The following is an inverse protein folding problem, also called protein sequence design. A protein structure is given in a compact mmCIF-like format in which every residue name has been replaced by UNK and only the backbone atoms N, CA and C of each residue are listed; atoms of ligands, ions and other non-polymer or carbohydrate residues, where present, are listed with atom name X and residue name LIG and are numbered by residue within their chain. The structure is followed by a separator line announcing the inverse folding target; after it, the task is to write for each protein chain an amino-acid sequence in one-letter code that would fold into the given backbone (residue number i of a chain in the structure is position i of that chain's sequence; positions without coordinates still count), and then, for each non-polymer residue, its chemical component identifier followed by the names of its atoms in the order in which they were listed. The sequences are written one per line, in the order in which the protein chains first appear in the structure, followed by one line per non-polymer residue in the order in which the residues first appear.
data_IF_530345871674
#
_entry.id   IF_530345871674
#
_cell.length_a   1.000
_cell.length_b   1.000
_cell.length_c   1.000
_cell.angle_alpha   90.00
_cell.angle_beta   90.00
_cell.angle_gamma   90.00
#
_symmetry.space_group_name_H-M   'P 1'
#
loop_
_entity.id
_entity.type
_entity.pdbx_description
1 polymer ?
#
# COMPACT_ATOMS: atom_id res chain seq x y z
N UNK A 1 -36.94 -12.95 3.22
CA UNK A 1 -35.61 -12.66 2.24
C UNK A 1 -36.16 -11.84 1.60
N UNK A 2 -34.82 -10.20 1.24
CA UNK A 2 -35.44 -9.50 0.60
C UNK A 2 -33.83 -9.34 -0.13
N UNK A 3 -33.41 -9.58 -0.75
CA UNK A 3 -32.02 -9.76 -1.73
C UNK A 3 -31.81 -8.68 -2.26
N UNK A 4 -30.27 -7.77 -1.22
CA UNK A 4 -29.59 -6.63 -1.76
C UNK A 4 -29.51 -6.45 -3.24
N UNK A 5 -30.07 -5.55 -3.59
CA UNK A 5 -29.48 -5.00 -4.70
C UNK A 5 -28.02 -4.47 -5.01
N UNK A 6 -27.07 -5.42 -5.75
CA UNK A 6 -25.51 -4.76 -5.67
C UNK A 6 -26.15 -3.50 -6.97
N UNK A 7 -26.06 -2.51 -7.01
CA UNK A 7 -25.21 -1.60 -7.92
C UNK A 7 -24.39 -1.12 -7.68
N UNK A 8 -23.40 -1.87 -8.33
CA UNK A 8 -21.60 -1.21 -8.74
C UNK A 8 -22.17 0.21 -9.37
N UNK A 9 -22.19 1.06 -8.26
CA UNK A 9 -22.11 2.36 -8.80
C UNK A 9 -20.35 2.44 -8.93
N UNK A 10 -20.18 3.49 -10.32
CA UNK A 10 -18.97 3.72 -10.88
C UNK A 10 -18.24 4.15 -9.68
N UNK A 11 -17.13 3.30 -9.64
CA UNK A 11 -15.58 3.25 -8.47
C UNK A 11 -14.93 4.29 -8.47
N UNK A 12 -15.24 5.44 -8.55
CA UNK A 12 -14.62 6.45 -8.36
C UNK A 12 -14.18 5.88 -6.57
N UNK A 13 -12.57 5.91 -6.62
CA UNK A 13 -12.00 6.14 -5.37
C UNK A 13 -12.02 7.21 -4.95
N UNK A 14 -12.73 8.12 -4.20
CA UNK A 14 -11.96 9.19 -3.67
C UNK A 14 -10.92 8.95 -3.15
N UNK A 15 -9.69 9.61 -2.79
CA UNK A 15 -8.47 9.05 -1.89
C UNK A 15 -8.64 10.13 -0.56
N UNK A 16 -9.05 9.64 0.57
CA UNK A 16 -9.12 10.18 1.82
C UNK A 16 -7.46 11.32 1.64
N UNK A 17 -7.38 12.56 1.88
CA UNK A 17 -5.76 13.06 1.65
C UNK A 17 -4.97 12.43 3.08
N UNK A 18 -5.81 12.60 4.33
CA UNK A 18 -5.22 12.81 5.15
C UNK A 18 -4.37 10.97 5.29
N UNK A 19 -5.05 10.10 4.77
CA UNK A 19 -4.66 8.42 4.57
C UNK A 19 -3.46 8.13 3.41
N UNK A 20 -3.63 9.38 2.81
CA UNK A 20 -2.39 9.11 1.74
C UNK A 20 -1.34 10.11 2.21
N UNK A 21 -1.39 10.59 2.84
CA UNK A 21 -0.06 11.27 3.70
C UNK A 21 0.46 10.39 4.52
N UNK A 22 -0.65 9.58 5.11
CA UNK A 22 0.21 8.20 5.85
C UNK A 22 1.10 7.31 5.33
N UNK A 23 0.03 6.89 3.94
CA UNK A 23 0.18 5.81 3.18
C UNK A 23 2.08 6.74 2.46
N UNK A 24 1.77 7.31 1.98
CA UNK A 24 3.22 8.51 1.48
C UNK A 24 4.49 7.97 2.63
N UNK A 25 4.02 8.04 3.99
CA UNK A 25 4.81 8.40 4.68
C UNK A 25 5.47 6.47 4.99
N UNK A 26 4.67 6.21 4.74
CA UNK A 26 5.27 4.10 5.09
C UNK A 26 6.16 4.33 4.17
N UNK A 27 5.85 4.57 2.99
CA UNK A 27 6.86 4.46 1.18
C UNK A 27 8.06 4.95 1.93
N UNK A 28 8.12 6.06 2.15
CA UNK A 28 9.54 7.28 2.16
C UNK A 28 9.99 6.29 3.76
N UNK A 29 9.53 5.93 4.59
CA UNK A 29 10.27 5.35 5.71
C UNK A 29 10.64 3.72 5.27
N UNK A 30 10.34 3.23 4.44
CA UNK A 30 10.56 1.93 4.18
C UNK A 30 11.63 1.89 2.78
N UNK A 31 11.10 2.78 2.29
CA UNK A 31 12.48 2.96 1.42
C UNK A 31 14.01 3.38 2.24
N UNK A 32 14.27 3.77 3.08
CA UNK A 32 15.22 3.78 3.67
C UNK A 32 16.31 2.54 3.96
N UNK A 33 15.30 1.84 4.20
CA UNK A 33 16.10 -0.10 4.54
C UNK A 33 16.24 0.04 6.17
N UNK A 34 15.63 1.12 6.92
CA UNK A 34 16.12 0.94 8.15
C UNK A 34 15.11 0.34 8.89
N UNK A 35 13.74 -0.18 8.21
CA UNK A 35 12.44 -0.39 9.20
C UNK A 35 12.47 -2.01 8.11
N UNK A 36 12.42 -3.06 9.00
CA UNK A 36 11.80 -4.21 8.69
C UNK A 36 10.22 -3.99 8.58
N UNK A 37 9.26 -4.70 7.75
CA UNK A 37 7.87 -4.47 7.39
C UNK A 37 7.38 -4.66 8.93
N UNK A 38 7.80 -5.85 9.80
CA UNK A 38 7.54 -5.99 11.34
C UNK A 38 7.24 -4.62 12.20
N UNK A 39 8.97 -4.10 11.93
CA UNK A 39 9.17 -2.69 12.65
C UNK A 39 8.18 -1.35 11.78
N UNK A 40 8.21 -1.56 11.27
CA UNK A 40 7.31 -0.51 10.45
C UNK A 40 5.81 -0.65 10.66
N UNK A 41 5.15 -2.04 11.04
CA UNK A 41 3.88 -2.25 11.82
C UNK A 41 3.32 -1.22 12.91
N UNK A 42 4.40 -1.22 13.63
CA UNK A 42 5.00 -0.80 15.05
C UNK A 42 4.92 0.70 14.70
N UNK A 43 5.62 1.35 13.98
CA UNK A 43 5.56 2.67 13.32
C UNK A 43 3.92 3.54 13.26
N UNK A 44 3.51 2.32 12.11
CA UNK A 44 2.18 2.47 12.26
C UNK A 44 1.01 3.11 13.15
N UNK A 45 0.81 1.46 13.89
CA UNK A 45 -0.02 2.06 15.26
C UNK A 45 0.53 3.63 16.23
N UNK A 46 1.85 3.99 16.22
CA UNK A 46 2.45 5.05 16.57
C UNK A 46 1.96 6.22 16.05
N UNK A 47 1.65 5.83 14.91
CA UNK A 47 1.18 6.94 14.01
C UNK A 47 -0.43 7.14 14.20
N UNK A 48 -1.10 6.38 14.75
CA UNK A 48 -2.76 5.97 14.51
C UNK A 48 -3.22 5.42 13.51
N UNK A 49 -2.67 4.30 12.45
CA UNK A 49 -3.18 4.50 10.95
C UNK A 49 -3.70 3.27 11.51
N UNK A 50 -5.09 3.21 11.00
CA UNK A 50 -5.99 2.35 11.15
C UNK A 50 -6.84 2.01 9.91
N UNK A 51 -7.41 0.43 9.79
CA UNK A 51 -7.92 -0.22 8.23
C UNK A 51 -9.04 0.66 8.11
N UNK A 52 -9.54 1.54 7.01
CA UNK A 52 -10.67 1.99 6.76
C UNK A 52 -11.95 1.63 6.44
N UNK A 53 -12.08 -0.09 6.49
CA UNK A 53 -12.96 -0.94 6.05
C UNK A 53 -12.61 -1.85 7.61
N UNK A 54 -14.30 -2.13 7.80
CA UNK A 54 -14.77 -2.57 9.51
C UNK A 54 -13.85 -2.38 10.39
N UNK A 55 -13.77 -2.62 11.34
CA UNK A 55 -13.37 -2.60 12.95
C UNK A 55 -12.64 -1.62 13.32
N UNK A 56 -12.02 -0.86 12.58
CA UNK A 56 -11.26 0.39 12.77
C UNK A 56 -9.62 0.07 13.11
N UNK A 57 -8.88 -1.19 13.44
CA UNK A 57 -8.06 -2.21 14.04
C UNK A 57 -6.71 -1.41 13.30
N UNK A 58 -5.94 -1.28 14.05
CA UNK A 58 -4.50 -1.25 13.58
C UNK A 58 -4.06 -2.14 12.06
N UNK A 59 -3.38 -1.59 11.62
CA UNK A 59 -2.34 -2.88 10.35
C UNK A 59 -1.92 -3.48 10.57
N UNK A 60 -1.62 -4.47 9.89
CA UNK A 60 -0.89 -5.97 10.33
C UNK A 60 0.01 -6.21 9.37
N UNK A 61 1.06 -7.12 9.69
CA UNK A 61 2.26 -7.72 8.59
C UNK A 61 1.24 -7.83 7.24
N UNK A 62 0.10 -8.35 7.37
CA UNK A 62 0.25 -8.55 5.60
C UNK A 62 -0.87 -7.60 5.19
N UNK A 63 -1.17 -6.61 5.96
CA UNK A 63 -2.29 -5.38 5.33
C UNK A 63 -0.66 -4.77 4.30
N UNK A 64 0.38 -4.59 5.67
CA UNK A 64 1.48 -3.59 5.42
C UNK A 64 2.06 -4.43 3.77
N UNK A 65 2.16 -5.57 3.33
CA UNK A 65 2.81 -6.34 2.65
C UNK A 65 2.26 -6.40 1.38
N UNK A 66 0.93 -6.60 1.36
CA UNK A 66 0.21 -6.11 0.16
C UNK A 66 0.24 -4.50 0.16
N UNK A 67 0.25 -3.76 0.68
CA UNK A 67 0.46 -2.02 0.44
C UNK A 67 1.58 -2.04 -0.23
N UNK A 68 2.52 -2.50 0.12
CA UNK A 68 4.12 -2.35 -0.42
C UNK A 68 4.22 -2.37 -1.94
N UNK A 69 3.13 -3.95 -2.36
CA UNK A 69 3.42 -4.18 -3.41
C UNK A 69 2.33 -3.84 -4.84
N UNK A 70 1.28 -3.09 -3.66
CA UNK A 70 0.26 -2.85 -4.87
C UNK A 70 0.39 -1.76 -5.73
N UNK A 71 0.24 -1.35 -7.32
CA UNK A 71 0.80 -0.34 -7.73
C UNK A 71 -0.29 0.48 -8.02
N UNK A 72 -1.57 0.22 -7.24
CA UNK A 72 -2.59 1.69 -7.04
C UNK A 72 -1.63 3.13 -6.55
N UNK A 73 -1.01 2.67 -5.38
CA UNK A 73 -0.29 4.27 -4.97
C UNK A 73 0.57 4.66 -6.16
N UNK A 74 0.94 4.16 -6.90
CA UNK A 74 1.68 5.00 -8.30
C UNK A 74 0.55 4.98 -8.85
N UNK A 75 -0.32 5.04 -8.98
CA UNK A 75 -1.38 5.00 -10.43
C UNK A 75 -1.47 4.01 -11.11
N UNK A 76 -1.60 2.66 -10.77
CA UNK A 76 -1.64 1.51 -12.01
C UNK A 76 -2.22 0.62 -10.85
N UNK A 77 -2.91 0.11 -12.03
CA UNK A 77 -3.78 -1.39 -11.80
C UNK A 77 -3.08 -2.49 -12.30
N UNK A 78 -3.07 -3.32 -12.06
CA UNK A 78 -2.57 -4.57 -12.59
C UNK A 78 -3.74 -5.73 -12.31
N UNK A 79 -3.89 -6.01 -13.74
CA UNK A 79 -4.81 -7.40 -14.43
C UNK A 79 -4.54 -8.33 -13.87
N UNK A 80 -4.86 -9.20 -12.59
CA UNK A 80 -3.79 -10.55 -12.16
C UNK A 80 -4.12 -11.24 -13.48
N UNK A 81 -5.51 -11.92 -13.97
CA UNK A 81 -5.73 -12.46 -15.19
C UNK A 81 -4.56 -12.93 -16.51
N UNK A 82 -4.63 -11.12 -16.85
CA UNK A 82 -3.72 -11.08 -18.14
C UNK A 82 -2.34 -10.56 -17.89
N UNK A 83 -1.83 -9.79 -16.11
CA UNK A 83 -0.98 -9.31 -15.95
C UNK A 83 -0.84 -8.05 -16.47
N UNK A 84 -2.07 -7.74 -17.68
CA UNK A 84 -1.55 -6.25 -18.23
C UNK A 84 -1.98 -5.26 -16.46
N UNK A 85 -1.14 -3.72 -17.37
CA UNK A 85 -1.23 -2.63 -17.03
C UNK A 85 -1.63 -1.53 -17.40
N UNK A 86 -2.60 -0.75 -16.57
CA UNK A 86 -3.71 0.23 -16.96
C UNK A 86 -3.12 0.99 -15.90
N UNK A 87 -3.28 2.86 -16.38
CA UNK A 87 -3.10 3.81 -15.81
C UNK A 87 -4.38 4.01 -14.64
N UNK A 88 -4.73 4.41 -13.21
CA UNK A 88 -5.69 4.77 -12.97
C UNK A 88 -5.92 6.44 -12.91
N UNK A 89 -7.17 6.93 -13.23
CA UNK A 89 -7.57 8.38 -13.19
C UNK A 89 -7.43 9.04 -12.25
N UNK A 90 -7.07 8.75 -10.94
CA UNK A 90 -6.32 9.32 -9.33
C UNK A 90 -5.08 10.19 -9.78
N UNK A 91 -4.00 11.26 -9.34
CA UNK A 91 -3.73 11.39 -8.61
C UNK A 91 -2.63 9.87 -8.13
N UNK A 92 -1.29 9.90 -8.72
CA UNK A 92 -0.20 9.31 -7.99
C UNK A 92 0.06 9.63 -6.30
N UNK A 93 -0.19 8.39 -5.23
CA UNK A 93 0.15 8.95 -3.73
C UNK A 93 1.11 8.74 -3.44
N UNK A 94 2.38 8.60 -4.60
CA UNK A 94 3.72 8.03 -4.48
C UNK A 94 4.37 8.05 -6.32
N UNK A 95 5.35 8.20 -6.23
CA UNK A 95 5.85 8.03 -7.28
C UNK A 95 6.14 6.83 -7.82
N UNK A 96 6.78 6.37 -8.83
CA UNK A 96 7.29 4.85 -9.25
C UNK A 96 8.83 4.25 -8.69
N UNK A 97 9.11 5.73 -8.89
CA UNK A 97 10.37 5.33 -8.25
C UNK A 97 10.76 5.40 -6.70
N UNK A 98 10.14 6.00 -6.19
CA UNK A 98 9.75 5.10 -4.18
C UNK A 98 9.20 4.08 -4.39
N UNK A 99 8.23 3.52 -5.31
CA UNK A 99 7.69 2.23 -5.15
C UNK A 99 8.86 1.28 -5.15
N UNK A 100 9.43 1.58 -6.57
CA UNK A 100 10.65 0.65 -6.91
C UNK A 100 11.95 0.81 -5.80
N UNK A 101 11.90 1.54 -5.40
CA UNK A 101 12.83 1.56 -4.21
C UNK A 101 12.89 0.89 -3.02
N UNK A 102 11.38 0.86 -2.63
CA UNK A 102 10.94 -0.05 -1.73
C UNK A 102 10.84 -1.84 -2.36
N UNK A 103 10.78 -1.80 -3.19
CA UNK A 103 10.67 -3.42 -4.20
C UNK A 103 12.62 -3.70 -3.56
N UNK A 104 13.42 -2.93 -4.08
CA UNK A 104 14.65 -3.26 -3.53
C UNK A 104 15.19 -3.66 -2.47
N UNK A 105 14.64 -2.90 -1.18
CA UNK A 105 15.09 -2.84 -0.18
C UNK A 105 14.20 -4.48 0.50
N UNK A 106 13.28 -5.17 -0.05
CA UNK A 106 12.89 -6.03 0.31
C UNK A 106 12.93 -6.96 -0.42
N UNK A 107 13.59 -7.11 -2.01
CA UNK A 107 14.65 -7.69 -2.85
C UNK A 107 15.74 -8.06 -1.77
N UNK A 108 16.48 -6.64 -1.46
CA UNK A 108 17.84 -6.97 -1.25
C UNK A 108 18.20 -7.13 0.12
N UNK A 109 17.15 -7.46 0.87
CA UNK A 109 16.78 -8.32 2.75
C UNK A 109 18.05 -9.37 2.29
N UNK A 110 17.67 -10.29 1.68
CA UNK A 110 18.20 -11.73 1.47
C UNK A 110 19.46 -11.69 1.20
N UNK A 111 20.12 -10.26 0.48
CA UNK A 111 21.74 -10.58 -0.20
C UNK A 111 22.67 -9.70 0.85
N UNK A 112 21.53 -9.90 2.44
CA UNK A 112 23.13 -9.93 3.22
C UNK A 112 23.96 -10.80 3.43
N UNK A 113 24.77 -10.72 2.69
CA UNK A 113 26.04 -12.00 2.51
C UNK A 113 26.82 -11.85 4.13
N UNK A 114 26.61 -13.10 4.58
CA UNK A 114 27.67 -13.63 5.99
C UNK A 114 29.50 -12.98 5.23
N UNK A 115 29.46 -12.19 5.72
CA UNK A 115 30.80 -11.87 6.33
C UNK A 115 31.24 -11.87 7.25
#
# INVERSE_FOLDING_TARGET
MKGAKHDRGKGQIIIDQQLALLVRKIFEEYATGAYTISALVKLTHKWGLTNSRGNQGYLCLSHLHSLMQNPFYYAVMRVQKTGKEYLHIHPPIISKELFDKCREVRLGWNKKTIT
#
